data_IF_949986678185
#
_entry.id   IF_949986678185
#
_cell.length_a   1.000
_cell.length_b   1.000
_cell.length_c   1.000
_cell.angle_alpha   90.00
_cell.angle_beta   90.00
_cell.angle_gamma   90.00
#
_symmetry.space_group_name_H-M   'P 1'
#
loop_
_entity.id
_entity.type
_entity.pdbx_description
1 polymer ?
#
# COMPACT_ATOMS: atom_id res chain seq x y z
N UNK A 1 14.90 -30.66 -10.00
CA UNK A 1 16.39 -30.08 -8.70
C UNK A 1 16.09 -28.72 -7.62
N UNK A 2 15.13 -28.68 -6.52
CA UNK A 2 14.62 -27.89 -6.25
C UNK A 2 16.13 -26.94 -5.57
N UNK A 3 16.49 -26.02 -6.15
CA UNK A 3 17.48 -24.90 -5.88
C UNK A 3 16.61 -24.16 -4.46
N UNK A 4 16.16 -24.42 -3.78
CA UNK A 4 15.48 -23.61 -2.76
C UNK A 4 15.33 -24.33 -1.31
N UNK A 5 15.70 -25.62 -1.61
CA UNK A 5 14.96 -26.71 -0.60
C UNK A 5 16.23 -26.40 1.26
N UNK A 6 17.33 -25.13 0.95
CA UNK A 6 17.70 -25.05 2.14
C UNK A 6 17.64 -23.47 2.39
N UNK A 7 16.81 -22.61 1.76
CA UNK A 7 17.48 -21.24 1.96
C UNK A 7 15.88 -21.13 3.33
N UNK A 8 16.58 -20.02 4.15
CA UNK A 8 15.28 -19.86 5.58
C UNK A 8 14.20 -19.02 4.76
N UNK A 9 13.10 -19.58 5.46
CA UNK A 9 12.09 -19.22 4.94
C UNK A 9 10.92 -18.32 5.64
N UNK A 10 10.76 -16.94 4.59
CA UNK A 10 10.44 -15.90 5.11
C UNK A 10 8.81 -15.61 5.51
N UNK A 11 7.78 -15.73 6.05
CA UNK A 11 6.43 -15.71 6.23
C UNK A 11 5.88 -14.45 6.05
N UNK A 12 5.46 -13.07 4.77
CA UNK A 12 4.85 -12.36 4.78
C UNK A 12 3.18 -12.04 4.99
N UNK A 13 2.45 -10.98 5.93
CA UNK A 13 1.67 -10.90 6.60
C UNK A 13 1.38 -9.10 6.03
N UNK A 14 0.72 -8.75 5.31
CA UNK A 14 0.43 -7.64 4.95
C UNK A 14 -0.90 -7.38 4.61
N UNK A 15 -1.85 -6.21 4.06
CA UNK A 15 -3.32 -6.21 3.27
C UNK A 15 -3.54 -7.76 2.74
N UNK A 16 -4.40 -7.81 3.36
CA UNK A 16 -6.20 -8.96 3.08
C UNK A 16 -5.23 -8.90 1.55
N UNK A 17 -5.14 -10.59 1.10
CA UNK A 17 -5.27 -10.81 -0.47
C UNK A 17 -6.14 -10.28 -1.55
N UNK A 18 -7.54 -10.25 -0.75
CA UNK A 18 -8.53 -9.52 -1.71
C UNK A 18 -7.80 -8.23 -2.07
N UNK A 19 -7.25 -7.38 -1.21
CA UNK A 19 -6.64 -5.91 -1.31
C UNK A 19 -5.34 -6.32 -2.54
N UNK A 20 -4.81 -7.14 -2.03
CA UNK A 20 -3.46 -7.00 -2.96
C UNK A 20 -3.99 -6.99 -4.48
N UNK A 21 -5.01 -7.87 -5.06
CA UNK A 21 -5.99 -8.42 -5.86
C UNK A 21 -6.38 -7.36 -6.75
N UNK A 22 -6.59 -6.14 -6.17
CA UNK A 22 -6.93 -5.09 -6.86
C UNK A 22 -6.67 -3.55 -6.16
N UNK A 23 -5.41 -3.79 -6.03
CA UNK A 23 -4.50 -2.21 -5.68
C UNK A 23 -3.20 -2.63 -6.04
N UNK A 24 -2.64 -1.89 -7.04
CA UNK A 24 -1.29 -1.82 -7.69
C UNK A 24 -0.54 -1.53 -6.78
N UNK A 25 -0.52 -1.05 -5.91
CA UNK A 25 0.37 -0.33 -4.49
C UNK A 25 1.02 -1.62 -3.77
N UNK A 26 -0.39 -2.13 -2.95
CA UNK A 26 -0.37 -3.01 -2.40
C UNK A 26 0.77 -4.36 -3.10
N UNK A 27 0.29 -4.45 -4.52
CA UNK A 27 0.83 -5.61 -4.93
C UNK A 27 2.16 -5.56 -5.18
N UNK A 28 2.94 -4.56 -5.53
CA UNK A 28 4.18 -3.92 -6.04
C UNK A 28 5.08 -3.64 -4.86
N UNK A 29 4.46 -3.06 -3.85
CA UNK A 29 5.12 -3.34 -2.54
C UNK A 29 5.13 -4.99 -1.76
N UNK A 30 4.79 -5.76 -2.21
CA UNK A 30 5.05 -7.11 -1.88
C UNK A 30 5.69 -7.54 -2.91
N UNK A 31 5.81 -7.63 -4.11
CA UNK A 31 7.05 -7.35 -5.17
C UNK A 31 8.03 -7.53 -4.65
N UNK A 32 8.15 -5.85 -4.14
CA UNK A 32 9.68 -5.45 -3.77
C UNK A 32 10.09 -6.03 -2.76
N UNK A 33 9.38 -6.53 -1.81
CA UNK A 33 9.28 -6.91 -0.66
C UNK A 33 10.24 -8.40 -0.87
N UNK A 34 9.21 -9.06 -1.44
CA UNK A 34 10.06 -10.21 -1.91
C UNK A 34 11.30 -10.61 -2.68
N UNK A 35 11.41 -9.55 -3.78
CA UNK A 35 12.39 -9.74 -4.30
C UNK A 35 13.68 -9.03 -3.83
N UNK A 36 13.35 -8.34 -2.29
CA UNK A 36 14.90 -7.79 -1.75
C UNK A 36 14.96 -9.14 -0.87
N UNK A 37 14.30 -9.53 -0.13
CA UNK A 37 14.00 -10.46 0.88
C UNK A 37 15.27 -11.53 -0.02
N UNK A 38 14.46 -12.00 -1.65
CA UNK A 38 15.77 -13.11 -2.11
C UNK A 38 16.79 -12.99 -2.30
N UNK A 39 17.55 -11.58 -2.76
CA UNK A 39 18.78 -11.25 -3.09
C UNK A 39 19.14 -11.01 -1.59
N UNK A 40 18.57 -10.83 -0.25
CA UNK A 40 19.10 -11.84 0.78
C UNK A 40 19.25 -13.13 1.07
N UNK A 41 18.97 -13.96 0.34
CA UNK A 41 19.35 -15.74 0.27
C UNK A 41 17.78 -16.15 1.30
N UNK A 42 16.57 -15.53 0.85
CA UNK A 42 15.32 -16.12 2.00
C UNK A 42 14.69 -16.44 0.98
N UNK A 43 13.77 -17.59 1.21
CA UNK A 43 12.68 -17.33 0.82
C UNK A 43 11.42 -16.93 1.27
N UNK A 44 10.99 -15.97 0.82
CA UNK A 44 9.74 -15.33 0.87
C UNK A 44 8.16 -16.07 0.23
N UNK A 45 7.72 -15.85 0.74
CA UNK A 45 6.07 -15.64 0.50
C UNK A 45 5.16 -15.06 1.43
N UNK A 46 4.33 -15.50 0.44
CA UNK A 46 3.18 -13.87 1.27
C UNK A 46 1.75 -14.93 2.05
N UNK A 47 1.71 -14.69 3.10
CA UNK A 47 0.24 -15.47 3.93
C UNK A 47 -0.75 -14.81 3.56
N UNK A 48 -1.32 -15.76 2.38
CA UNK A 48 -2.76 -15.31 1.85
C UNK A 48 -3.86 -15.49 2.68
N UNK A 49 -3.80 -14.37 4.09
CA UNK A 49 -4.80 -13.95 5.04
C UNK A 49 -6.67 -13.52 4.35
N UNK A 50 -7.25 -14.09 4.21
CA UNK A 50 -8.88 -13.53 4.13
C UNK A 50 -9.27 -12.41 4.50
N UNK A 51 -10.08 -11.47 4.52
CA UNK A 51 -10.63 -10.24 4.78
C UNK A 51 -11.56 -11.01 5.82
N UNK A 52 -11.70 -10.23 7.05
CA UNK A 52 -12.71 -11.11 7.82
C UNK A 52 -13.70 -10.53 7.26
N UNK A 53 -14.57 -11.50 6.79
CA UNK A 53 -15.85 -12.00 5.87
C UNK A 53 -16.07 -12.78 7.59
N UNK A 54 -16.94 -12.25 8.36
CA UNK A 54 -17.99 -13.06 8.75
C UNK A 54 -19.17 -13.17 8.32
N UNK A 55 -19.89 -13.86 7.37
CA UNK A 55 -21.15 -14.01 6.67
C UNK A 55 -21.66 -14.12 7.77
N UNK A 56 -22.24 -13.21 9.14
CA UNK A 56 -23.63 -13.35 9.76
C UNK A 56 -24.49 -14.35 9.42
N UNK A 57 -24.54 -15.43 9.64
CA UNK A 57 -25.68 -15.95 8.92
C UNK A 57 -26.48 -15.65 8.91
N UNK A 58 -27.59 -16.43 7.73
CA UNK A 58 -28.74 -15.79 7.37
C UNK A 58 -29.52 -15.60 8.99
N UNK A 59 -29.47 -16.85 9.33
CA UNK A 59 -30.24 -17.03 11.07
C UNK A 59 -29.53 -16.46 12.08
N UNK A 60 -28.48 -15.62 12.23
CA UNK A 60 -27.51 -14.58 13.09
C UNK A 60 -28.75 -13.62 13.01
N UNK A 61 -28.44 -12.82 11.35
CA UNK A 61 -28.73 -12.03 10.66
C UNK A 61 -30.63 -11.57 11.10
N UNK A 62 -31.35 -12.99 10.92
CA UNK A 62 -32.72 -12.88 11.63
C UNK A 62 -33.27 -12.69 12.91
N UNK A 63 -32.27 -13.41 13.79
CA UNK A 63 -31.71 -13.26 15.37
C UNK A 63 -31.42 -12.05 16.04
N UNK A 64 -30.69 -11.53 15.50
CA UNK A 64 -29.88 -10.22 15.54
C UNK A 64 -31.66 -9.20 15.84
N UNK A 65 -32.25 -9.58 14.25
CA UNK A 65 -32.87 -8.22 14.20
C UNK A 65 -34.45 -8.21 14.54
N UNK A 66 -34.75 -9.98 15.24
CA UNK A 66 -35.47 -10.14 15.86
C UNK A 66 -35.81 -9.72 17.27
N UNK A 67 -34.35 -9.73 17.78
CA UNK A 67 -33.93 -8.98 19.01
C UNK A 67 -33.98 -8.04 19.34
N UNK A 68 -33.62 -6.88 18.08
CA UNK A 68 -33.61 -5.74 18.01
C UNK A 68 -34.07 -4.90 16.79
N UNK A 69 -35.53 -4.62 16.24
CA UNK A 69 -36.19 -4.59 15.52
C UNK A 69 -36.16 -2.62 15.54
N UNK A 70 -35.75 -1.91 16.32
CA UNK A 70 -35.51 -0.61 16.23
C UNK A 70 -34.18 -0.59 15.35
N UNK A 71 -33.25 -1.66 15.33
CA UNK A 71 -31.90 -0.90 14.42
C UNK A 71 -32.58 -1.70 13.01
N UNK A 72 -33.05 -2.80 13.17
CA UNK A 72 -33.92 -2.87 11.59
C UNK A 72 -34.21 -1.32 10.68
N UNK A 73 -35.71 -0.76 11.42
CA UNK A 73 -35.85 0.25 11.13
C UNK A 73 -34.79 1.56 11.21
N UNK A 74 -33.78 1.19 11.99
CA UNK A 74 -32.63 2.24 11.88
C UNK A 74 -32.02 2.10 10.36
N UNK A 75 -31.39 1.23 10.09
CA UNK A 75 -30.99 0.63 8.53
C UNK A 75 -31.87 1.18 7.96
N UNK A 76 -33.54 0.76 7.37
CA UNK A 76 -34.11 1.23 6.47
C UNK A 76 -33.76 2.66 6.31
N UNK A 77 -33.87 3.40 7.48
CA UNK A 77 -33.78 5.03 7.49
C UNK A 77 -32.15 5.72 7.42
N UNK A 78 -31.12 4.64 7.56
CA UNK A 78 -29.71 5.28 7.30
C UNK A 78 -29.77 5.33 5.87
N UNK A 79 -29.95 6.81 5.36
CA UNK A 79 -29.30 7.29 4.04
C UNK A 79 -27.68 6.71 3.98
N UNK A 80 -26.82 6.74 5.21
CA UNK A 80 -25.41 6.71 4.93
C UNK A 80 -24.61 5.39 4.62
N UNK A 81 -25.59 3.93 5.18
CA UNK A 81 -25.15 2.93 4.75
C UNK A 81 -25.67 2.04 3.83
N UNK A 82 -26.81 2.69 3.21
CA UNK A 82 -27.17 2.63 1.81
C UNK A 82 -26.32 3.30 0.35
N UNK A 83 -26.35 4.72 0.57
CA UNK A 83 -25.54 5.21 -0.29
C UNK A 83 -23.80 4.65 -0.14
N UNK A 84 -23.28 4.06 0.88
CA UNK A 84 -21.90 3.11 0.98
C UNK A 84 -22.13 1.94 0.22
N UNK A 85 -23.04 1.28 -0.11
CA UNK A 85 -23.37 0.02 -0.12
C UNK A 85 -23.29 -0.30 -1.80
N UNK A 86 -24.36 0.95 -2.05
CA UNK A 86 -24.81 1.20 -4.10
C UNK A 86 -23.26 1.63 -4.51
N UNK A 87 -22.88 2.65 -3.63
CA UNK A 87 -21.06 2.76 -4.13
C UNK A 87 -20.18 1.76 -4.51
N UNK A 88 -20.53 0.42 -2.89
CA UNK A 88 -19.62 -0.34 -3.46
C UNK A 88 -19.64 -1.23 -4.73
N UNK A 89 -21.44 -1.44 -4.70
CA UNK A 89 -21.94 -2.25 -5.93
C UNK A 89 -21.20 -1.70 -7.56
N UNK A 90 -21.45 -0.18 -7.53
CA UNK A 90 -21.12 0.39 -8.55
C UNK A 90 -19.41 0.07 -9.15
N UNK A 91 -18.93 0.76 -8.00
CA UNK A 91 -17.58 0.35 -7.99
C UNK A 91 -17.12 -1.41 -8.24
N UNK A 92 -17.94 -2.34 -8.04
CA UNK A 92 -17.35 -3.73 -8.16
C UNK A 92 -18.32 -3.89 -9.56
N UNK A 93 -18.78 -3.35 -9.63
CA UNK A 93 -19.58 -3.25 -11.40
C UNK A 93 -18.39 -2.75 -12.92
N UNK A 94 -17.95 -1.58 -12.67
CA UNK A 94 -16.69 -1.34 -12.65
C UNK A 94 -15.43 -2.16 -12.89
N UNK A 95 -15.30 -2.63 -12.08
CA UNK A 95 -14.01 -3.41 -11.91
C UNK A 95 -14.14 -4.76 -12.89
N UNK A 96 -15.52 -5.16 -12.51
CA UNK A 96 -15.74 -6.39 -13.77
C UNK A 96 -15.99 -6.12 -14.99
N UNK A 97 -16.39 -5.11 -15.53
CA UNK A 97 -16.15 -4.20 -16.51
C UNK A 97 -14.57 -3.92 -17.29
N UNK A 98 -14.01 -3.49 -16.22
CA UNK A 98 -12.71 -3.58 -16.44
C UNK A 98 -11.78 -3.91 -16.41
N UNK A 99 -11.16 -5.41 -16.21
CA UNK A 99 -10.91 -6.48 -15.21
C UNK A 99 -9.25 -6.38 -15.58
N UNK A 100 -8.52 -6.19 -14.30
CA UNK A 100 -7.28 -5.88 -14.15
C UNK A 100 -6.41 -7.49 -13.68
N UNK A 101 -5.44 -8.10 -14.44
CA UNK A 101 -5.53 -9.41 -14.34
C UNK A 101 -4.07 -9.61 -12.99
N UNK A 102 -4.58 -9.07 -12.45
CA UNK A 102 -3.55 -8.93 -10.84
C UNK A 102 -3.22 -10.26 -10.72
N UNK A 103 -4.47 -11.22 -10.78
CA UNK A 103 -3.60 -12.78 -10.57
C UNK A 103 -2.33 -13.04 -10.92
N UNK A 104 -2.72 -12.94 -12.11
CA UNK A 104 -1.47 -13.64 -13.44
C UNK A 104 -0.23 -12.68 -12.99
N UNK A 105 0.21 -11.67 -12.29
CA UNK A 105 1.60 -11.34 -11.74
C UNK A 105 1.66 -11.93 -11.04
N UNK A 106 0.66 -11.97 -9.72
CA UNK A 106 0.97 -12.58 -8.94
C UNK A 106 1.22 -14.37 -8.67
N UNK A 107 0.46 -14.70 -9.36
CA UNK A 107 1.57 -16.35 -9.69
C UNK A 107 2.55 -16.23 -10.53
N UNK A 108 3.17 -15.52 -10.96
CA UNK A 108 4.37 -15.07 -11.83
C UNK A 108 5.34 -14.83 -11.01
N UNK A 109 4.97 -13.69 -9.83
CA UNK A 109 6.40 -12.93 -9.17
C UNK A 109 5.93 -12.96 -7.72
N UNK A 110 5.30 -13.70 -7.44
CA UNK A 110 5.04 -13.73 -6.32
C UNK A 110 4.82 -15.27 -6.01
N UNK A 111 6.00 -15.99 -4.56
CA UNK A 111 5.18 -16.82 -3.67
C UNK A 111 4.48 -16.94 -2.68
N UNK A 112 3.19 -17.55 -2.23
CA UNK A 112 2.26 -17.39 -1.58
C UNK A 112 1.70 -18.72 -0.91
N UNK A 113 1.52 -18.62 -0.42
CA UNK A 113 0.74 -20.18 0.63
C UNK A 113 -0.41 -21.29 -0.24
N UNK A 114 -0.53 -21.90 -0.24
CA UNK A 114 -0.86 -23.16 -1.73
C UNK A 114 -2.63 -22.57 -0.86
N UNK A 115 -2.78 -22.57 0.34
CA UNK A 115 -4.22 -22.17 1.04
C UNK A 115 -4.37 -20.68 1.10
N UNK A 116 -5.66 -20.14 1.53
CA UNK A 116 -5.70 -18.98 2.00
C UNK A 116 -6.70 -19.52 3.68
N UNK A 117 -5.89 -18.34 3.92
CA UNK A 117 -6.17 -18.37 6.10
C UNK A 117 -7.12 -17.39 6.42
N UNK A 118 -7.68 -17.71 6.69
CA UNK A 118 -8.61 -16.71 7.81
C UNK A 118 -7.91 -16.86 9.57
N UNK A 119 -8.77 -15.94 10.33
CA UNK A 119 -8.38 -15.77 11.64
C UNK A 119 -7.89 -17.16 12.11
N UNK A 120 -8.99 -18.00 12.51
CA UNK A 120 -8.60 -19.28 13.24
C UNK A 120 -7.53 -20.07 12.68
N UNK A 121 -7.69 -20.57 11.34
CA UNK A 121 -7.22 -21.42 10.89
C UNK A 121 -5.69 -20.64 10.70
N UNK A 122 -5.12 -19.79 10.79
CA UNK A 122 -3.84 -19.09 10.99
C UNK A 122 -2.94 -18.84 12.43
N UNK A 123 -4.04 -18.95 13.55
CA UNK A 123 -3.44 -19.23 14.80
C UNK A 123 -3.49 -20.58 15.27
N UNK A 124 -4.15 -21.68 14.33
CA UNK A 124 -3.86 -22.78 14.90
C UNK A 124 -2.91 -23.44 14.02
N UNK A 125 -2.99 -23.11 12.74
CA UNK A 125 -1.78 -23.95 12.06
C UNK A 125 -1.21 -22.78 10.71
N UNK A 126 -0.46 -21.83 11.83
CA UNK A 126 -0.13 -21.16 10.84
C UNK A 126 1.47 -22.12 10.00
N UNK A 127 1.65 -21.84 8.49
CA UNK A 127 2.40 -21.99 7.92
C UNK A 127 3.91 -21.89 8.17
N UNK A 128 4.94 -23.09 8.18
CA UNK A 128 6.01 -22.72 8.56
C UNK A 128 6.90 -21.96 8.06
N UNK A 129 7.85 -21.00 8.95
CA UNK A 129 8.67 -19.74 8.37
C UNK A 129 9.61 -20.22 9.94
N UNK A 130 11.01 -19.33 9.42
CA UNK A 130 11.81 -19.55 10.21
C UNK A 130 11.78 -17.57 10.65
N UNK A 131 11.53 -16.93 9.72
CA UNK A 131 10.78 -15.75 10.52
C UNK A 131 9.41 -15.16 9.77
N UNK A 132 9.05 -14.19 10.43
CA UNK A 132 7.57 -13.76 9.85
C UNK A 132 7.76 -12.59 10.01
N UNK A 133 7.10 -12.00 8.76
CA UNK A 133 6.97 -10.06 8.70
C UNK A 133 6.15 -9.67 8.30
N UNK A 134 5.49 -8.43 9.58
CA UNK A 134 4.58 -7.74 9.20
C UNK A 134 4.81 -6.53 8.43
N UNK A 135 4.00 -6.33 7.61
CA UNK A 135 3.93 -4.95 6.47
C UNK A 135 4.43 -5.30 5.28
N UNK A 136 4.52 -4.42 4.66
CA UNK A 136 4.73 -3.02 4.77
C UNK A 136 3.27 -2.09 4.75
N UNK A 137 2.46 -2.63 4.13
CA UNK A 137 0.88 -1.48 3.93
C UNK A 137 0.42 -1.27 5.33
N UNK A 138 -0.68 -0.23 4.97
CA UNK A 138 -1.88 0.39 6.32
C UNK A 138 -2.14 -0.61 7.09
N UNK A 139 -1.55 -2.10 7.59
CA UNK A 139 -1.56 -2.87 8.39
C UNK A 139 -2.37 -2.92 9.92
N UNK A 140 -1.98 -1.69 10.24
CA UNK A 140 -2.23 -1.27 11.90
C UNK A 140 -3.30 -0.37 11.75
N UNK A 141 -4.33 -0.23 11.10
CA UNK A 141 -5.27 0.67 10.76
C UNK A 141 -6.23 0.46 11.53
N UNK A 142 -6.55 -1.55 11.56
CA UNK A 142 -7.50 -1.61 12.19
C UNK A 142 -7.30 -2.75 13.45
N UNK A 143 -8.04 -3.26 14.03
CA UNK A 143 -8.00 -4.22 15.51
C UNK A 143 -7.84 -5.49 14.85
N UNK A 144 -7.49 -5.80 14.16
CA UNK A 144 -6.67 -6.76 12.92
C UNK A 144 -5.39 -7.54 13.83
N UNK A 145 -5.62 -8.27 14.94
CA UNK A 145 -4.60 -8.68 15.59
C UNK A 145 -3.27 -9.67 15.51
N UNK A 146 -3.85 -10.04 14.34
CA UNK A 146 -2.72 -11.09 13.25
C UNK A 146 -2.03 -10.49 12.86
N UNK A 147 -2.17 -9.01 12.04
CA UNK A 147 -1.15 -8.58 11.79
C UNK A 147 0.34 -7.69 12.84
N UNK A 148 -0.15 -8.50 14.07
CA UNK A 148 1.14 -8.00 15.26
C UNK A 148 1.82 -9.43 15.53
N UNK A 149 1.35 -10.29 14.72
CA UNK A 149 1.74 -11.75 14.39
C UNK A 149 1.67 -12.08 15.89
N UNK A 150 0.56 -12.12 16.56
CA UNK A 150 0.30 -13.23 17.07
C UNK A 150 0.25 -14.32 17.52
N UNK A 151 0.17 -14.90 16.63
CA UNK A 151 0.42 -16.55 15.76
C UNK A 151 1.68 -17.40 15.84
N UNK A 152 2.56 -16.29 15.42
CA UNK A 152 4.13 -16.57 15.38
C UNK A 152 4.58 -16.59 16.54
N UNK A 153 6.09 -17.62 16.42
CA UNK A 153 6.51 -18.07 17.98
C UNK A 153 7.38 -16.17 18.09
N UNK A 154 7.60 -16.30 19.28
CA UNK A 154 8.27 -14.84 19.85
C UNK A 154 9.67 -14.97 19.35
N UNK A 155 10.50 -13.88 19.17
CA UNK A 155 11.96 -14.16 17.91
C UNK A 155 12.00 -14.17 17.00
N UNK A 156 10.60 -14.61 16.28
CA UNK A 156 10.58 -15.03 14.63
C UNK A 156 9.93 -13.66 14.30
N UNK A 157 9.64 -12.79 14.90
CA UNK A 157 8.82 -11.46 14.51
C UNK A 157 9.31 -10.53 14.01
N UNK A 158 9.04 -9.96 13.18
CA UNK A 158 9.68 -9.01 12.49
C UNK A 158 8.46 -7.59 11.52
N UNK A 159 8.46 -6.42 12.61
CA UNK A 159 7.51 -5.64 11.43
C UNK A 159 8.56 -4.60 10.60
N UNK A 160 8.51 -4.40 9.10
CA UNK A 160 9.01 -3.68 7.91
C UNK A 160 8.53 -2.90 7.42
N UNK A 161 8.64 -1.77 7.75
CA UNK A 161 8.13 -0.42 6.92
C UNK A 161 6.57 -0.14 7.54
N UNK A 162 6.01 -0.89 8.41
CA UNK A 162 4.65 -1.16 8.98
C UNK A 162 3.60 0.28 8.55
N UNK A 163 2.93 0.48 8.29
CA UNK A 163 2.02 1.60 7.99
C UNK A 163 0.54 1.56 8.84
N UNK A 164 -0.13 2.42 9.04
CA UNK A 164 -1.39 3.16 9.46
C UNK A 164 -1.92 4.01 9.43
N UNK A 165 -3.29 4.54 9.76
CA UNK A 165 -3.98 5.60 9.87
C UNK A 165 -3.22 5.99 10.97
N UNK A 166 -2.15 6.76 11.69
CA UNK A 166 -1.79 6.80 12.88
C UNK A 166 -2.40 7.79 13.89
N UNK A 167 -2.15 7.41 14.96
CA UNK A 167 -3.48 8.69 15.95
C UNK A 167 -4.72 8.19 15.56
N UNK A 168 -5.07 7.45 15.06
CA UNK A 168 -6.69 6.28 15.00
C UNK A 168 -6.29 5.09 15.76
N UNK A 169 -5.51 5.07 16.45
CA UNK A 169 -5.51 3.72 16.64
C UNK A 169 -6.51 3.46 18.10
N UNK A 170 -7.16 2.14 18.35
CA UNK A 170 -7.91 2.37 19.45
C UNK A 170 -7.62 2.10 20.81
N UNK A 171 -8.26 1.81 21.65
CA UNK A 171 -7.76 1.34 23.02
C UNK A 171 -7.34 -0.03 23.10
N UNK A 172 -7.95 -0.85 22.40
CA UNK A 172 -8.33 -2.05 21.90
C UNK A 172 -6.67 -2.51 21.16
N UNK A 173 -5.81 -1.73 19.94
CA UNK A 173 -5.01 -1.96 19.57
C UNK A 173 -3.83 -1.73 20.55
N UNK A 174 -4.17 -0.30 21.24
CA UNK A 174 -2.78 -0.05 22.20
C UNK A 174 -2.63 -1.47 23.13
N UNK A 175 -3.82 -2.09 23.92
CA UNK A 175 -3.79 -3.12 24.71
C UNK A 175 -3.04 -4.17 24.17
N UNK A 176 -3.20 -4.60 23.32
CA UNK A 176 -3.06 -5.77 21.96
C UNK A 176 -1.21 -5.63 21.65
N UNK A 177 -0.87 -4.09 21.23
CA UNK A 177 -0.05 -3.78 21.02
C UNK A 177 1.00 -3.89 21.61
N UNK A 178 1.03 -3.11 23.49
CA UNK A 178 1.84 -3.64 24.55
C UNK A 178 2.22 -4.94 24.30
N UNK A 179 1.15 -5.90 24.42
CA UNK A 179 1.53 -7.34 24.76
C UNK A 179 2.08 -7.69 24.17
N UNK A 180 2.27 -7.58 22.47
CA UNK A 180 2.36 -8.27 21.18
C UNK A 180 3.73 -7.82 20.59
N UNK A 181 4.21 -6.57 20.99
CA UNK A 181 5.08 -5.95 20.63
C UNK A 181 6.64 -6.49 20.87
N UNK A 182 6.69 -6.35 21.90
CA UNK A 182 7.64 -6.95 22.93
C UNK A 182 7.91 -8.29 22.36
N UNK A 183 7.68 -8.93 21.39
CA UNK A 183 7.79 -10.00 21.34
C UNK A 183 8.74 -10.31 19.47
N UNK A 184 8.26 -9.08 18.92
CA UNK A 184 9.41 -8.77 18.17
C UNK A 184 10.96 -8.25 17.96
N UNK A 185 11.87 -9.30 17.19
CA UNK A 185 13.08 -9.13 17.28
C UNK A 185 13.56 -7.51 16.62
N UNK A 186 12.53 -7.07 15.90
CA UNK A 186 12.87 -5.75 15.31
C UNK A 186 11.79 -4.92 14.93
N UNK A 187 11.46 -3.78 15.32
CA UNK A 187 10.28 -2.98 14.79
C UNK A 187 10.31 -1.94 14.05
N UNK A 188 9.90 -1.55 12.51
CA UNK A 188 10.39 -0.75 11.74
C UNK A 188 8.95 -0.07 11.16
N UNK A 189 8.51 1.01 11.11
CA UNK A 189 7.59 2.00 10.26
C UNK A 189 7.90 2.81 9.34
N UNK A 190 6.79 3.05 8.35
CA UNK A 190 7.22 4.24 7.36
C UNK A 190 6.89 5.18 7.35
N UNK A 191 6.40 5.59 8.48
CA UNK A 191 5.89 7.44 8.70
C UNK A 191 6.51 7.30 10.27
N UNK A 192 7.05 8.50 10.56
CA UNK A 192 7.14 9.13 11.91
C UNK A 192 6.49 8.97 13.32
N UNK A 193 5.10 9.46 12.63
CA UNK A 193 3.77 9.36 13.45
C UNK A 193 4.11 7.83 13.80
N UNK A 194 4.03 6.76 13.02
CA UNK A 194 4.33 5.59 13.66
C UNK A 194 4.94 5.61 14.69
N UNK A 195 5.95 5.73 14.72
CA UNK A 195 7.24 5.70 15.58
C UNK A 195 6.52 6.42 16.97
N UNK A 196 6.35 7.40 17.06
CA UNK A 196 5.58 7.66 18.04
C UNK A 196 4.37 7.06 19.14
N UNK A 197 3.27 6.22 18.27
CA UNK A 197 2.65 5.86 18.37
C UNK A 197 3.07 4.14 19.09
N UNK A 198 3.98 3.80 18.54
CA UNK A 198 4.84 2.51 19.17
C UNK A 198 5.01 2.74 20.35
N UNK A 199 6.07 3.65 20.53
CA UNK A 199 6.61 4.21 21.74
C UNK A 199 5.70 4.66 22.98
N UNK A 200 4.62 5.66 22.91
CA UNK A 200 3.23 4.98 23.48
C UNK A 200 2.64 3.60 23.63
N UNK A 201 3.39 2.89 22.56
CA UNK A 201 2.36 1.46 23.01
C UNK A 201 3.54 0.69 23.40
N UNK A 202 4.52 1.13 23.80
CA UNK A 202 5.51 1.14 25.26
C UNK A 202 6.92 0.37 24.35
N UNK A 203 7.48 0.44 22.96
CA UNK A 203 8.47 0.18 22.54
C UNK A 203 9.55 1.33 22.55
N UNK A 204 10.54 1.30 22.89
CA UNK A 204 11.49 2.29 22.94
C UNK A 204 12.44 2.52 21.58
N UNK A 205 12.43 0.83 20.71
CA UNK A 205 13.49 1.46 19.78
C UNK A 205 12.05 0.97 18.44
N UNK A 206 12.42 1.64 17.52
CA UNK A 206 11.12 1.58 16.33
C UNK A 206 11.92 2.10 15.55
N UNK A 207 12.59 2.16 14.26
CA UNK A 207 13.16 2.67 13.08
C UNK A 207 12.01 3.33 12.19
N UNK A 208 12.41 3.88 11.45
CA UNK A 208 11.56 4.78 9.81
C UNK A 208 12.40 4.56 8.95
N UNK A 209 11.81 3.35 8.74
CA UNK A 209 12.39 3.21 7.10
C UNK A 209 11.74 3.31 6.06
N UNK A 210 12.26 2.94 4.89
CA UNK A 210 11.87 3.02 3.48
C UNK A 210 10.83 2.04 3.40
N UNK A 211 9.61 2.15 2.57
CA UNK A 211 8.76 1.29 1.71
C UNK A 211 9.59 0.61 0.73
N UNK A 212 9.38 -0.88 0.92
CA UNK A 212 9.93 -1.62 0.32
C UNK A 212 10.25 -1.40 -1.13
N UNK A 213 8.89 -1.22 -1.84
CA UNK A 213 8.80 -0.57 -3.58
C UNK A 213 10.19 0.22 -4.07
N UNK A 214 11.09 1.39 -2.79
CA UNK A 214 12.26 1.92 -3.07
C UNK A 214 13.02 1.05 -2.14
N UNK A 215 13.20 -0.30 -2.01
CA UNK A 215 14.44 -0.75 -1.48
C UNK A 215 15.41 -1.15 -3.52
N UNK A 216 14.26 -1.37 -3.93
CA UNK A 216 14.89 -1.91 -5.33
C UNK A 216 15.50 -0.95 -6.06
N UNK A 217 16.34 -1.13 -6.99
CA UNK A 217 17.04 -0.59 -7.71
C UNK A 217 15.70 -0.14 -9.08
N UNK A 218 15.03 1.12 -9.77
CA UNK A 218 14.61 1.28 -10.76
C UNK A 218 14.55 0.37 -11.75
N UNK A 219 15.90 -0.34 -12.84
CA UNK A 219 15.91 -1.37 -13.51
C UNK A 219 15.44 -2.44 -12.88
N UNK A 220 14.79 -2.99 -11.75
CA UNK A 220 14.17 -4.07 -11.81
C UNK A 220 12.60 -3.45 -12.19
N UNK A 221 12.10 -2.99 -11.76
CA UNK A 221 10.59 -2.54 -12.42
C UNK A 221 10.90 -2.29 -14.00
N UNK A 222 11.79 -1.63 -14.38
CA UNK A 222 11.76 -1.53 -15.86
C UNK A 222 12.12 -2.85 -16.80
N UNK A 223 13.04 -3.73 -16.18
CA UNK A 223 12.52 -4.92 -16.75
C UNK A 223 11.41 -6.05 -17.24
N UNK A 224 10.18 -5.49 -15.91
CA UNK A 224 9.29 -6.36 -16.01
C UNK A 224 8.70 -5.45 -17.32
N UNK A 225 8.51 -4.54 -17.81
CA UNK A 225 7.84 -4.12 -18.98
C UNK A 225 9.04 -4.41 -20.46
N UNK A 226 8.15 -5.04 -21.03
CA UNK A 226 8.65 -5.18 -22.76
C UNK A 226 8.60 -4.08 -23.56
N UNK A 227 9.51 -4.07 -24.40
CA UNK A 227 9.57 -2.92 -25.57
C UNK A 227 8.79 -2.58 -26.26
N UNK A 228 7.96 -3.74 -26.71
CA UNK A 228 6.95 -4.16 -27.65
C UNK A 228 6.03 -2.93 -28.25
N UNK A 229 5.54 -2.28 -27.59
CA UNK A 229 4.38 -1.24 -27.82
C UNK A 229 4.64 -0.14 -26.45
N UNK A 230 4.44 1.12 -27.28
CA UNK A 230 4.31 2.25 -26.16
C UNK A 230 2.76 2.05 -25.57
N UNK A 231 2.99 2.59 -24.19
CA UNK A 231 1.72 2.17 -23.78
C UNK A 231 0.75 3.15 -23.76
N UNK A 232 1.08 4.92 -23.68
CA UNK A 232 0.77 5.87 -23.79
C UNK A 232 1.20 6.73 -24.74
N UNK A 233 0.07 7.19 -25.22
CA UNK A 233 0.61 8.47 -26.45
C UNK A 233 2.18 9.23 -25.96
N UNK A 234 2.78 9.70 -26.87
CA UNK A 234 3.63 10.99 -26.31
C UNK A 234 3.02 11.84 -25.39
N UNK A 235 4.13 13.05 -24.68
CA UNK A 235 3.48 14.26 -23.83
C UNK A 235 1.88 13.84 -23.26
N UNK A 236 2.03 12.89 -22.65
CA UNK A 236 0.84 11.93 -21.89
C UNK A 236 1.11 12.59 -20.46
N UNK A 237 0.05 12.94 -19.95
CA UNK A 237 -0.02 13.40 -17.97
C UNK A 237 -0.76 12.22 -17.87
N UNK A 238 0.12 10.94 -16.76
CA UNK A 238 -0.53 10.77 -15.96
C UNK A 238 -1.43 10.96 -14.89
N UNK A 239 -2.83 10.32 -14.35
CA UNK A 239 -3.39 10.84 -12.89
C UNK A 239 -3.34 9.06 -12.49
N UNK A 240 -2.39 9.25 -11.49
CA UNK A 240 -3.09 8.07 -10.24
C UNK A 240 -3.96 9.05 -9.42
N UNK A 241 -5.25 8.19 -9.31
CA UNK A 241 -6.01 9.01 -7.87
C UNK A 241 -6.95 7.39 -7.64
N UNK A 242 -6.87 8.01 -6.08
CA UNK A 242 -7.61 6.85 -5.02
C UNK A 242 -8.88 7.82 -4.41
N UNK A 243 -9.55 7.11 -3.79
CA UNK A 243 -10.89 7.50 -2.45
C UNK A 243 -11.14 9.19 -3.52
N UNK A 244 -11.51 9.40 -4.91
CA UNK A 244 -12.57 10.81 -4.59
C UNK A 244 -12.91 10.61 -4.96
N UNK A 245 -14.38 11.24 -4.45
CA UNK A 245 -15.76 11.55 -4.86
C UNK A 245 -16.15 12.42 -5.38
N UNK A 246 -15.48 13.61 -5.23
CA UNK A 246 -15.71 14.87 -6.86
C UNK A 246 -14.24 15.52 -7.21
N UNK A 247 -14.71 15.63 -8.39
CA UNK A 247 -13.11 16.04 -9.28
C UNK A 247 -13.23 17.76 -8.89
N UNK A 248 -13.74 18.40 -7.89
CA UNK A 248 -12.65 19.20 -7.14
C UNK A 248 -12.11 18.72 -5.95
N UNK A 249 -11.62 17.45 -5.43
CA UNK A 249 -10.78 17.02 -4.44
C UNK A 249 -9.55 17.14 -4.87
N UNK A 250 -9.80 16.78 -6.45
CA UNK A 250 -7.98 16.62 -7.29
C UNK A 250 -7.78 17.54 -8.20
N UNK A 251 -8.40 18.85 -8.05
CA UNK A 251 -8.15 20.20 -8.66
C UNK A 251 -8.64 19.80 -10.25
N UNK A 252 -9.36 18.98 -10.61
CA UNK A 252 -9.46 18.85 -12.45
C UNK A 252 -9.99 19.77 -12.65
N UNK A 253 -10.21 20.91 -12.91
CA UNK A 253 -10.21 22.14 -13.47
C UNK A 253 -8.95 22.85 -13.82
N UNK A 254 -8.11 23.04 -12.66
CA UNK A 254 -6.90 23.16 -12.66
C UNK A 254 -5.48 22.18 -13.33
N UNK A 255 -6.42 20.89 -13.50
CA UNK A 255 -5.45 19.94 -14.14
C UNK A 255 -5.66 20.59 -15.73
N UNK A 256 -7.19 20.14 -16.01
CA UNK A 256 -7.39 20.69 -17.30
C UNK A 256 -6.82 21.58 -18.27
N UNK A 257 -7.14 22.61 -17.43
CA UNK A 257 -6.49 24.06 -17.44
C UNK A 257 -4.74 24.15 -17.88
N UNK A 258 -4.06 23.57 -16.96
CA UNK A 258 -2.45 23.05 -17.05
C UNK A 258 -2.22 22.34 -18.23
N UNK A 259 -2.62 21.61 -18.80
CA UNK A 259 -1.87 20.40 -19.19
C UNK A 259 -3.28 20.59 -20.76
N UNK A 260 -3.81 21.29 -21.05
CA UNK A 260 -4.25 21.61 -22.00
C UNK A 260 -4.00 21.30 -23.57
N UNK A 261 -4.04 20.72 -23.87
CA UNK A 261 -3.26 19.91 -25.22
C UNK A 261 -2.70 18.62 -25.10
N UNK A 262 -2.28 18.20 -23.85
CA UNK A 262 -1.42 17.01 -23.56
C UNK A 262 -2.81 15.66 -23.10
N UNK A 263 -2.57 14.43 -23.64
CA UNK A 263 -3.73 13.36 -23.44
C UNK A 263 -3.23 13.29 -21.83
N UNK A 264 -4.62 13.32 -21.44
CA UNK A 264 -4.89 12.77 -20.08
C UNK A 264 -5.04 12.08 -19.81
N UNK A 265 -4.61 10.98 -19.19
CA UNK A 265 -4.88 9.29 -18.98
C UNK A 265 -5.01 9.22 -16.99
N UNK A 266 -6.24 8.71 -16.80
CA UNK A 266 -5.90 8.92 -15.42
C UNK A 266 -6.19 7.48 -15.20
N UNK A 267 -5.55 6.59 -14.23
CA UNK A 267 -5.90 5.45 -13.82
C UNK A 267 -6.50 5.39 -12.28
N UNK A 268 -7.99 5.30 -12.23
CA UNK A 268 -9.02 5.38 -10.98
C UNK A 268 -8.93 3.82 -10.37
N UNK A 269 -9.24 4.31 -8.88
CA UNK A 269 -8.98 3.07 -7.98
C UNK A 269 -10.11 3.53 -6.71
N UNK A 270 -11.02 2.80 -6.40
CA UNK A 270 -11.01 3.28 -4.94
C UNK A 270 -12.17 4.17 -4.80
N UNK A 271 -12.86 4.07 -5.85
CA UNK A 271 -14.31 4.74 -5.72
C UNK A 271 -14.36 6.48 -6.99
N UNK A 272 -12.88 6.72 -7.30
CA UNK A 272 -12.25 7.44 -8.19
C UNK A 272 -12.99 7.52 -9.67
N UNK A 273 -13.12 6.15 -10.07
CA UNK A 273 -13.88 5.17 -11.27
C UNK A 273 -15.55 6.04 -11.21
N UNK A 274 -16.12 6.50 -10.49
CA UNK A 274 -17.18 6.93 -10.52
C UNK A 274 -17.66 8.80 -10.65
N UNK A 275 -16.14 9.46 -11.00
CA UNK A 275 -16.34 10.38 -10.60
C UNK A 275 -15.46 10.74 -11.99
N UNK A 276 -14.52 10.26 -12.58
CA UNK A 276 -13.60 11.02 -13.57
C UNK A 276 -14.05 10.67 -15.14
N UNK A 277 -13.69 11.51 -16.05
CA UNK A 277 -14.46 11.08 -16.94
C UNK A 277 -14.21 9.63 -17.90
N UNK A 278 -14.74 8.72 -18.53
CA UNK A 278 -14.88 8.06 -19.07
C UNK A 278 -13.43 7.84 -20.27
N UNK A 279 -13.46 9.09 -20.95
CA UNK A 279 -12.53 9.33 -22.15
C UNK A 279 -11.05 8.95 -21.56
N UNK A 280 -11.11 10.08 -19.98
CA UNK A 280 -9.83 9.81 -19.47
C UNK A 280 -9.54 8.79 -18.64
N UNK A 281 -10.08 7.76 -18.73
CA UNK A 281 -9.89 6.30 -17.81
C UNK A 281 -8.81 5.51 -19.13
N UNK A 282 -8.00 5.18 -18.45
CA UNK A 282 -7.24 3.78 -18.86
C UNK A 282 -7.31 2.88 -17.48
N UNK A 283 -7.17 1.18 -17.88
CA UNK A 283 -7.43 0.27 -16.54
C UNK A 283 -5.86 -0.33 -17.12
N UNK A 284 -5.11 -0.18 -16.58
CA UNK A 284 -3.57 -1.04 -16.88
C UNK A 284 -3.45 -1.90 -16.17
N UNK A 285 -2.92 -3.76 -16.84
CA UNK A 285 -2.34 -4.33 -15.86
C UNK A 285 -1.16 -4.16 -14.96
N UNK A 286 -0.64 -4.95 -14.14
CA UNK A 286 0.61 -4.23 -13.37
C UNK A 286 1.91 -4.47 -14.12
N UNK A 287 1.75 -4.55 -14.91
CA UNK A 287 2.89 -4.35 -16.13
C UNK A 287 2.65 -3.00 -16.82
N UNK A 288 1.97 -2.91 -17.45
CA UNK A 288 1.12 -1.91 -17.71
C UNK A 288 1.12 -0.31 -17.05
N UNK A 289 0.86 -0.45 -15.93
CA UNK A 289 0.65 0.23 -14.83
C UNK A 289 2.04 1.00 -14.83
N UNK A 290 3.41 0.08 -14.63
CA UNK A 290 4.61 0.20 -14.42
C UNK A 290 4.89 1.31 -15.83
N UNK A 291 4.67 0.58 -16.79
CA UNK A 291 5.31 0.82 -17.97
C UNK A 291 4.15 2.90 -18.36
N UNK A 292 3.20 3.22 -17.96
CA UNK A 292 2.28 4.09 -17.71
C UNK A 292 3.40 5.08 -16.83
N UNK A 293 3.86 4.55 -15.95
CA UNK A 293 4.76 5.99 -15.20
C UNK A 293 5.95 5.97 -15.49
N UNK A 294 6.66 4.91 -16.11
CA UNK A 294 7.99 4.95 -17.16
C UNK A 294 7.53 5.57 -18.36
N UNK A 295 6.81 6.13 -18.91
CA UNK A 295 5.87 6.58 -20.43
C UNK A 295 5.45 8.40 -19.94
N UNK A 296 5.05 8.39 -19.16
CA UNK A 296 4.69 9.80 -18.79
C UNK A 296 5.14 10.53 -18.58
N UNK A 297 5.03 11.88 -19.04
CA UNK A 297 5.70 13.24 -19.52
C UNK A 297 5.82 13.68 -17.69
N UNK A 298 4.72 14.41 -16.95
CA UNK A 298 4.20 14.69 -16.06
C UNK A 298 3.37 13.68 -15.12
N UNK A 299 3.25 13.76 -13.83
CA UNK A 299 2.17 12.38 -12.84
C UNK A 299 1.77 13.38 -12.41
N UNK A 300 -0.01 13.25 -11.80
CA UNK A 300 -0.29 14.01 -11.19
C UNK A 300 -1.39 13.03 -9.70
N UNK A 301 -1.17 12.87 -8.61
CA UNK A 301 -1.64 11.79 -8.10
C UNK A 301 -1.95 12.35 -6.50
N UNK A 302 -2.97 11.49 -5.81
CA UNK A 302 -3.22 11.60 -4.68
C UNK A 302 -3.02 10.25 -4.34
N UNK A 303 -2.09 9.18 -4.66
CA UNK A 303 -1.78 7.64 -4.12
C UNK A 303 -0.36 8.14 -3.60
N UNK A 304 -0.02 7.28 -2.57
CA UNK A 304 1.71 7.24 -1.89
C UNK A 304 2.25 6.38 -2.61
N UNK A 305 1.57 5.44 -3.56
CA UNK A 305 2.40 4.63 -4.19
C UNK A 305 2.51 5.35 -5.47
N UNK A 306 1.65 6.15 -6.01
CA UNK A 306 1.80 6.92 -7.08
C UNK A 306 3.26 7.89 -6.83
N UNK A 307 2.98 8.68 -5.97
CA UNK A 307 4.12 9.47 -5.54
C UNK A 307 5.86 8.65 -5.48
N UNK A 308 5.62 7.49 -4.97
CA UNK A 308 7.09 6.34 -5.09
C UNK A 308 6.99 6.53 -6.56
N UNK A 309 6.15 5.82 -6.93
CA UNK A 309 6.52 5.47 -8.34
C UNK A 309 7.16 6.56 -9.29
N UNK A 310 6.15 7.78 -9.07
CA UNK A 310 7.07 9.37 -9.72
C UNK A 310 8.51 9.35 -9.06
N UNK A 311 9.20 8.98 -8.33
CA UNK A 311 9.93 8.88 -7.78
C UNK A 311 11.01 8.22 -8.20
N UNK A 312 10.86 6.42 -8.26
CA UNK A 312 10.94 5.55 -8.62
C UNK A 312 11.45 5.84 -10.31
N UNK A 313 10.85 6.70 -11.17
CA UNK A 313 10.31 6.29 -12.78
C UNK A 313 11.36 8.16 -13.09
N UNK A 314 11.62 8.81 -11.86
CA UNK A 314 12.55 9.66 -12.47
C UNK A 314 11.46 10.84 -12.81
N UNK A 315 9.96 11.10 -12.97
CA UNK A 315 9.27 11.39 -13.34
C UNK A 315 8.92 12.90 -12.47
N UNK A 316 8.56 14.38 -13.54
CA UNK A 316 8.24 15.32 -12.94
C UNK A 316 7.00 14.90 -12.38
N UNK A 317 5.99 15.27 -11.35
CA UNK A 317 5.18 15.13 -10.54
C UNK A 317 4.68 16.00 -9.40
N UNK A 318 3.28 16.12 -9.05
CA UNK A 318 2.71 16.42 -8.16
C UNK A 318 1.80 15.88 -7.39
N UNK A 319 1.91 15.46 -6.06
CA UNK A 319 1.22 15.24 -5.21
C UNK A 319 0.13 15.98 -4.94
N UNK A 320 -1.79 15.26 -4.66
CA UNK A 320 -2.27 16.19 -4.14
C UNK A 320 -3.00 15.45 -3.12
N UNK A 321 -2.90 16.12 -1.99
CA UNK A 321 -3.61 15.84 -0.15
C UNK A 321 -4.62 15.16 -0.46
N UNK A 322 -5.10 14.23 0.15
CA UNK A 322 -6.37 13.61 0.35
C UNK A 322 -6.93 14.44 1.32
N UNK A 323 -8.49 14.77 1.34
CA UNK A 323 -8.97 15.20 1.85
C UNK A 323 -10.08 14.14 2.93
N UNK A 324 -11.01 14.97 3.97
CA UNK A 324 -12.26 14.39 4.55
C UNK A 324 -11.32 13.21 5.72
N UNK A 325 -12.22 12.02 5.65
CA UNK A 325 -12.23 10.96 6.23
C UNK A 325 -10.30 10.54 6.21
N UNK A 326 -9.75 10.75 4.39
CA UNK A 326 -8.88 9.90 3.93
C UNK A 326 -7.88 10.95 4.53
N UNK A 327 -7.61 12.03 4.87
CA UNK A 327 -6.75 13.07 5.23
C UNK A 327 -5.91 12.69 5.73
N UNK A 328 -6.08 11.19 7.33
CA UNK A 328 -4.88 11.00 8.10
C UNK A 328 -4.23 10.54 7.25
N UNK A 329 -4.55 9.99 5.55
CA UNK A 329 -3.24 8.78 5.14
C UNK A 329 -1.68 9.87 4.87
N UNK A 330 -2.24 10.98 4.63
CA UNK A 330 -1.43 12.10 3.82
C UNK A 330 0.33 12.08 4.76
N UNK A 331 0.06 11.50 6.01
CA UNK A 331 1.31 11.70 6.61
C UNK A 331 2.53 10.86 5.97
N UNK A 332 2.01 9.66 5.51
CA UNK A 332 3.24 8.66 4.47
C UNK A 332 3.62 9.57 3.61
N UNK A 333 3.29 10.86 2.77
CA UNK A 333 3.69 11.90 1.61
C UNK A 333 4.52 12.33 2.37
N UNK A 334 3.85 13.31 3.45
CA UNK A 334 4.99 14.48 4.46
C UNK A 334 6.00 13.52 4.76
N UNK A 335 6.01 12.62 5.52
CA UNK A 335 6.99 11.76 6.05
C UNK A 335 7.82 11.57 4.83
N UNK A 336 7.72 10.46 3.87
CA UNK A 336 8.27 10.51 2.48
C UNK A 336 8.86 11.97 1.97
N UNK A 337 8.37 12.82 1.54
CA UNK A 337 8.88 14.11 1.04
C UNK A 337 9.60 14.59 1.23
N UNK A 338 9.14 14.86 2.95
CA UNK A 338 10.22 15.08 4.20
C UNK A 338 11.97 15.26 3.99
N UNK A 339 11.67 13.83 3.98
CA UNK A 339 13.33 12.47 4.28
C UNK A 339 14.05 12.88 2.64
N UNK A 340 13.45 13.16 1.71
CA UNK A 340 13.75 13.79 0.47
C UNK A 340 14.01 14.85 -0.05
N UNK A 341 13.32 16.23 0.91
CA UNK A 341 13.23 17.46 0.83
C UNK A 341 12.64 17.44 -0.66
N UNK A 342 11.27 17.24 -0.78
CA UNK A 342 10.31 17.21 -2.25
C UNK A 342 9.78 17.49 -1.99
N UNK A 343 9.28 18.60 -0.39
CA UNK A 343 8.07 18.83 -0.24
C UNK A 343 7.54 20.13 -0.69
N UNK A 344 7.99 20.23 -1.72
CA UNK A 344 7.16 21.53 -2.98
C UNK A 344 7.02 20.49 -4.09
N UNK A 345 6.78 19.58 -3.79
CA UNK A 345 6.21 18.29 -4.89
C UNK A 345 4.33 18.07 -4.46
N UNK A 346 4.31 18.52 -2.93
CA UNK A 346 2.59 18.91 -2.77
C UNK A 346 2.12 20.19 -3.17
N UNK A 347 1.21 19.68 -4.39
CA UNK A 347 0.41 20.82 -4.97
C UNK A 347 -0.04 21.49 -4.01
N UNK A 348 -0.25 22.71 -4.18
CA UNK A 348 -0.33 23.85 -3.51
C UNK A 348 -1.24 25.80 -4.14
N UNK A 349 -2.36 25.52 -4.09
CA UNK A 349 -2.70 26.46 -5.27
C UNK A 349 -2.76 27.82 -4.73
N UNK A 350 -2.38 28.50 -3.75
CA UNK A 350 -1.49 29.39 -3.07
C UNK A 350 -0.23 29.85 -3.25
N UNK A 351 0.23 28.63 -3.95
CA UNK A 351 1.99 29.04 -4.51
C UNK A 351 2.02 29.26 -6.26
N UNK A 352 1.00 29.54 -6.70
CA UNK A 352 0.74 29.82 -8.24
C UNK A 352 0.14 28.57 -9.21
N UNK A 353 0.35 28.92 -10.52
CA UNK A 353 0.00 27.38 -11.18
C UNK A 353 0.42 26.38 -11.47
N UNK A 354 -0.34 25.24 -11.16
CA UNK A 354 -0.24 24.13 -11.43
C UNK A 354 0.83 23.55 -12.56
N UNK A 355 0.98 24.25 -14.20
CA UNK A 355 1.77 23.90 -14.53
C UNK A 355 3.25 25.04 -14.21
N UNK A 356 3.13 25.27 -13.32
CA UNK A 356 4.45 26.48 -12.89
C UNK A 356 5.27 25.14 -11.80
N UNK A 357 4.14 24.81 -11.27
CA UNK A 357 4.94 23.97 -9.81
C UNK A 357 5.12 22.88 -10.52
N UNK A 358 4.70 22.40 -11.57
CA UNK A 358 5.14 21.21 -12.56
C UNK A 358 6.03 20.81 -12.94
N UNK A 359 6.89 22.43 -13.85
CA UNK A 359 7.88 22.63 -14.23
C UNK A 359 9.14 23.33 -13.47
N UNK A 360 8.88 23.28 -11.94
CA UNK A 360 10.13 23.20 -11.42
C UNK A 360 11.47 21.98 -11.28
N UNK A 361 12.22 22.53 -11.17
CA UNK A 361 13.20 21.27 -11.57
C UNK A 361 13.13 20.19 -10.04
N UNK A 362 13.41 19.42 -10.28
CA UNK A 362 13.64 18.28 -9.40
C UNK A 362 15.37 17.89 -9.44
N UNK A 363 16.05 18.55 -8.16
CA UNK A 363 17.25 18.19 -8.05
C UNK A 363 17.60 16.67 -7.65
N UNK A 364 17.50 15.56 -8.85
CA UNK A 364 17.44 14.43 -8.90
C UNK A 364 18.66 13.46 -8.26
N UNK A 365 20.02 14.63 -8.42
CA UNK A 365 21.29 13.77 -7.75
C UNK A 365 20.96 13.83 -6.24
N UNK A 366 20.65 15.04 -5.95
CA UNK A 366 20.32 15.03 -4.35
C UNK A 366 19.05 14.08 -3.81
N UNK A 367 17.98 14.33 -4.40
CA UNK A 367 17.20 13.26 -3.89
C UNK A 367 17.80 11.27 -4.02
N UNK A 368 18.45 11.45 -4.83
CA UNK A 368 19.01 10.05 -5.21
C UNK A 368 20.29 9.82 -3.93
N UNK A 369 21.35 10.65 -3.46
CA UNK A 369 21.92 10.66 -2.38
C UNK A 369 21.32 10.38 -1.29
N UNK A 370 20.14 11.07 -1.02
CA UNK A 370 19.63 10.94 0.01
C UNK A 370 18.55 9.87 -0.25
N UNK A 371 18.26 8.88 -1.31
CA UNK A 371 17.34 7.95 -1.62
C UNK A 371 18.32 6.39 -1.13
N UNK A 372 19.40 7.07 -1.74
CA UNK A 372 20.25 5.61 -1.03
C UNK A 372 21.17 5.64 0.23
N UNK A 373 21.09 7.07 1.10
CA UNK A 373 21.39 6.58 2.50
C UNK A 373 20.07 5.87 3.25
N UNK A 374 18.55 6.49 3.12
CA UNK A 374 17.57 5.59 3.71
C UNK A 374 17.57 4.40 3.16
N UNK A 375 17.80 3.80 2.25
CA UNK A 375 18.17 2.58 1.40
C UNK A 375 19.08 1.98 2.05
N UNK A 376 20.07 2.77 2.77
CA UNK A 376 21.04 1.71 3.08
C UNK A 376 20.90 1.45 4.91
N UNK A 377 20.04 2.82 5.26
CA UNK A 377 19.63 2.05 6.78
C UNK A 377 18.39 1.60 6.27
N UNK A 378 17.18 1.10 5.74
CA UNK A 378 16.51 0.12 5.44
C UNK A 378 16.44 -1.15 5.43
N UNK A 379 18.03 -1.09 4.68
CA UNK A 379 18.67 -2.46 4.37
C UNK A 379 19.53 -2.85 5.36
N UNK A 380 19.89 -2.03 6.51
CA UNK A 380 20.44 -2.49 7.58
C UNK A 380 19.49 -2.69 8.86
N UNK A 381 18.76 -2.00 8.89
CA UNK A 381 17.58 -2.44 10.03
C UNK A 381 17.04 -3.90 9.26
N UNK A 382 16.66 -4.65 8.29
CA UNK A 382 15.97 -5.62 7.97
C UNK A 382 16.99 -6.74 7.80
N UNK A 383 18.62 -6.45 7.43
CA UNK A 383 19.12 -7.35 7.62
C UNK A 383 20.13 -7.83 9.33
N UNK A 384 19.72 -6.90 10.47
CA UNK A 384 19.80 -7.35 11.58
C UNK A 384 19.06 -7.88 12.11
N UNK A 385 17.60 -7.51 11.65
CA UNK A 385 16.45 -7.89 12.19
C UNK A 385 16.29 -9.35 11.92
N UNK A 386 16.48 -10.21 10.65
CA UNK A 386 16.56 -11.41 10.05
C UNK A 386 17.55 -11.69 10.82
N UNK A 387 18.78 -11.76 10.67
CA UNK A 387 20.08 -12.28 11.72
C UNK A 387 19.62 -12.66 12.87
N UNK A 388 19.41 -11.85 13.62
CA UNK A 388 18.83 -12.15 14.85
C UNK A 388 17.56 -12.78 15.06
N UNK A 389 16.95 -12.98 14.31
CA UNK A 389 15.59 -13.65 14.16
C UNK A 389 16.01 -15.31 13.94
N UNK A 390 16.73 -15.55 13.10
CA UNK A 390 17.63 -16.98 12.44
C UNK A 390 18.30 -17.36 13.69
N UNK A 391 19.46 -16.12 14.16
CA UNK A 391 20.39 -17.11 14.94
C UNK A 391 20.03 -17.61 16.37
N UNK A 392 18.93 -16.63 16.71
CA UNK A 392 18.14 -17.14 17.91
C UNK A 392 17.84 -18.85 18.19
N UNK A 393 17.35 -19.57 16.68
CA UNK A 393 16.83 -20.65 16.56
C UNK A 393 17.22 -21.32 15.47
N UNK A 394 18.54 -21.28 15.30
CA UNK A 394 19.27 -22.36 14.44
C UNK A 394 20.63 -23.02 15.52
#
# INVERSE_FOLDING_TARGET
MNQHAHLPKAGIITSHYYFIKTNYGSLLQNFALQRYLEKMGLFPFLIRQEEISQPISFREKIKFYLLHPLQLFRRLFQKPAREAEEKAQRIARFNREHPRPFESFISKHLNTTPITYDRVTLREHPPEADVYLAGSDQIWTLDDFDKLLNFAPPGKRIAYAASANWGKQSKRWFIEARKELPYFTGISVRETEGREICQKAGMEQVEVVLDPTLLLDPSEYTSLVTAQSAYLPPDSILGYFLNTDALTEIYWNQILDSFKGNPLRIIPLQGTELCIPEDSIITPDPYEFIQAFKEAKNIITNSFHGTVFSIIMRKPFLSILQAGDTAIQNTRFFSLLKSLGLEDRIYAPERGLMREQMEQRIQWEAVENRLEQLRGHSAEFLEKAIQQSICRHG
#
